data_IF_953000358402
#
_entry.id   IF_953000358402
#
_cell.length_a   1.000
_cell.length_b   1.000
_cell.length_c   1.000
_cell.angle_alpha   90.00
_cell.angle_beta   90.00
_cell.angle_gamma   90.00
#
_symmetry.space_group_name_H-M   'P 1'
#
loop_
_entity.id
_entity.type
_entity.pdbx_description
1 polymer ?
#
# COMPACT_ATOMS: atom_id res chain seq x y z
N UNK A 1 -42.47 7.96 -3.34
CA UNK A 1 -42.03 7.91 -4.72
C UNK A 1 -40.40 7.52 -4.58
N UNK A 2 -40.24 6.08 -4.42
CA UNK A 2 -38.64 6.09 -4.43
C UNK A 2 -37.81 6.42 -5.59
N UNK A 3 -36.84 7.33 -4.84
CA UNK A 3 -35.97 7.79 -5.98
C UNK A 3 -35.47 6.67 -6.79
N UNK A 4 -35.51 6.81 -8.15
CA UNK A 4 -34.82 5.77 -9.39
C UNK A 4 -32.97 5.41 -8.55
N UNK A 5 -32.71 4.43 -8.69
CA UNK A 5 -31.42 4.47 -7.91
C UNK A 5 -30.37 5.38 -8.97
N UNK A 6 -29.99 6.12 -8.65
CA UNK A 6 -29.09 7.19 -9.58
C UNK A 6 -28.08 6.22 -9.91
N UNK A 7 -27.35 5.98 -11.19
CA UNK A 7 -26.02 5.52 -11.51
C UNK A 7 -25.03 5.77 -11.21
N UNK A 8 -24.16 4.87 -10.37
CA UNK A 8 -22.72 5.09 -9.29
C UNK A 8 -21.72 4.34 -10.39
N UNK A 9 -20.56 4.57 -10.91
CA UNK A 9 -19.43 3.96 -11.46
C UNK A 9 -18.99 3.02 -9.98
N UNK A 10 -19.65 3.32 -9.10
CA UNK A 10 -19.42 2.33 -7.32
C UNK A 10 -20.45 1.54 -6.82
N UNK A 11 -19.99 0.24 -6.31
CA UNK A 11 -20.94 -0.15 -5.68
C UNK A 11 -20.29 -0.35 -4.75
N UNK A 12 -21.18 0.10 -3.36
CA UNK A 12 -20.96 -0.16 -2.00
C UNK A 12 -21.39 -1.40 -1.50
N UNK A 13 -20.67 -2.25 -0.31
CA UNK A 13 -20.84 -2.98 0.07
C UNK A 13 -20.64 -2.93 1.72
N UNK A 14 -21.50 -3.71 2.58
CA UNK A 14 -21.37 -3.74 4.23
C UNK A 14 -20.46 -5.03 4.42
N UNK A 15 -20.00 -5.77 5.42
CA UNK A 15 -19.15 -6.38 5.67
C UNK A 15 -19.69 -7.83 5.41
N UNK A 16 -21.06 -7.76 5.28
CA UNK A 16 -21.95 -9.21 5.14
C UNK A 16 -21.96 -9.50 3.46
N UNK A 17 -22.02 -8.26 2.96
CA UNK A 17 -22.09 -8.91 1.46
C UNK A 17 -21.05 -9.21 0.90
N UNK A 18 -19.87 -8.21 1.31
CA UNK A 18 -18.37 -8.69 1.05
C UNK A 18 -18.10 -10.04 1.34
N UNK A 19 -18.20 -10.21 2.61
CA UNK A 19 -18.11 -12.21 3.33
C UNK A 19 -18.68 -13.20 1.77
N UNK A 20 -19.94 -13.05 1.67
CA UNK A 20 -20.34 -13.74 1.04
C UNK A 20 -19.77 -14.24 -0.85
N UNK A 21 -18.91 -13.46 -1.41
CA UNK A 21 -18.16 -13.17 -2.32
C UNK A 21 -16.79 -13.83 -2.18
N UNK A 22 -16.44 -14.46 -1.01
CA UNK A 22 -15.72 -15.62 -0.77
C UNK A 22 -15.57 -16.70 -1.80
N UNK A 23 -17.18 -17.01 -1.73
CA UNK A 23 -17.25 -18.49 -2.37
C UNK A 23 -16.24 -19.59 -1.75
N UNK A 24 -16.07 -20.78 -2.94
CA UNK A 24 -15.25 -22.06 -2.14
C UNK A 24 -13.89 -21.15 -1.96
N UNK A 25 -13.10 -20.12 -2.02
CA UNK A 25 -12.02 -20.07 -1.73
C UNK A 25 -11.55 -20.22 -0.52
N UNK A 26 -9.92 -21.25 0.00
CA UNK A 26 -9.99 -21.70 0.98
C UNK A 26 -8.85 -20.38 1.57
N UNK A 27 -9.28 -20.77 2.88
CA UNK A 27 -7.90 -20.22 3.85
C UNK A 27 -7.00 -21.20 3.93
N UNK A 28 -5.99 -20.48 2.91
CA UNK A 28 -4.42 -21.20 3.48
C UNK A 28 -3.64 -20.39 4.26
N UNK A 29 -4.03 -19.62 5.23
CA UNK A 29 -3.29 -18.81 5.68
C UNK A 29 -3.39 -19.48 7.63
N UNK A 30 -2.49 -19.40 8.19
CA UNK A 30 -2.34 -19.61 9.25
C UNK A 30 -2.58 -18.85 10.20
N UNK A 31 -2.75 -19.03 11.93
CA UNK A 31 -2.65 -17.67 12.94
C UNK A 31 -1.18 -17.79 13.32
N UNK A 32 -0.45 -18.56 12.85
CA UNK A 32 0.72 -18.03 13.72
C UNK A 32 1.92 -17.25 12.09
N UNK A 33 1.13 -17.58 10.61
CA UNK A 33 1.48 -16.45 9.64
C UNK A 33 1.21 -15.52 9.86
N UNK A 34 -0.32 -15.17 10.30
CA UNK A 34 -0.64 -14.05 10.58
C UNK A 34 0.04 -12.96 11.43
N UNK A 35 0.15 -13.30 12.36
CA UNK A 35 1.35 -13.02 13.82
C UNK A 35 2.10 -12.35 13.32
N UNK A 36 3.08 -12.34 12.17
CA UNK A 36 4.57 -12.09 11.58
C UNK A 36 3.77 -11.10 10.46
N UNK A 37 2.48 -11.15 10.00
CA UNK A 37 2.15 -10.26 9.24
C UNK A 37 1.26 -8.67 9.42
N UNK A 38 1.38 -9.46 10.67
CA UNK A 38 0.69 -7.70 11.72
C UNK A 38 1.52 -6.80 11.64
N UNK A 39 1.05 -5.68 11.78
CA UNK A 39 1.73 -4.24 12.04
C UNK A 39 1.84 -3.87 13.50
N UNK A 40 2.69 -3.19 14.03
CA UNK A 40 2.39 -2.58 15.22
C UNK A 40 1.41 -1.92 15.30
N UNK A 41 1.02 -2.45 16.25
CA UNK A 41 -0.45 -1.91 16.93
C UNK A 41 -2.32 -2.13 16.06
N UNK A 42 -2.14 -3.46 15.28
CA UNK A 42 -3.37 -3.51 14.04
C UNK A 42 -4.03 -4.55 14.83
N UNK A 43 -5.13 -4.85 14.68
CA UNK A 43 -5.81 -5.98 14.96
C UNK A 43 -6.34 -6.65 13.87
N UNK A 44 -5.42 -7.28 13.75
CA UNK A 44 -5.78 -8.19 12.24
C UNK A 44 -6.17 -9.80 13.02
N UNK A 45 -7.19 -10.21 12.92
CA UNK A 45 -7.28 -11.65 13.29
C UNK A 45 -7.76 -12.43 11.86
N UNK A 46 -7.80 -13.73 11.83
CA UNK A 46 -8.50 -14.29 11.32
C UNK A 46 -9.80 -14.70 10.26
N UNK A 47 -10.44 -14.29 11.01
CA UNK A 47 -11.78 -13.51 10.51
C UNK A 47 -12.10 -12.73 9.67
N UNK A 48 -10.98 -11.38 10.20
CA UNK A 48 -10.82 -10.45 9.12
C UNK A 48 -10.40 -10.98 7.84
N UNK A 49 -9.57 -11.96 8.00
CA UNK A 49 -8.92 -12.47 6.83
C UNK A 49 -9.77 -13.34 5.74
N UNK A 50 -10.58 -13.49 6.48
CA UNK A 50 -11.28 -14.65 5.72
C UNK A 50 -12.50 -13.95 5.23
N UNK A 51 -13.22 -12.79 5.97
CA UNK A 51 -13.97 -12.27 5.20
C UNK A 51 -13.70 -10.88 4.80
N UNK A 52 -13.08 -10.89 4.59
CA UNK A 52 -12.50 -9.33 3.74
C UNK A 52 -11.37 -9.03 2.53
N UNK A 53 -10.23 -10.06 3.46
CA UNK A 53 -8.76 -10.33 2.45
C UNK A 53 -8.98 -11.55 1.22
N UNK A 54 -9.95 -12.74 1.60
CA UNK A 54 -10.08 -13.78 0.69
C UNK A 54 -10.42 -13.42 -0.55
N UNK A 55 -12.06 -12.60 -0.14
CA UNK A 55 -12.73 -12.22 -1.13
C UNK A 55 -12.04 -11.28 -2.67
N UNK A 56 -11.33 -10.12 -1.55
CA UNK A 56 -10.24 -9.46 -2.26
C UNK A 56 -9.13 -9.98 -2.84
N UNK A 57 -8.76 -11.21 -2.48
CA UNK A 57 -7.47 -11.51 -3.42
C UNK A 57 -8.40 -12.82 -4.45
N UNK A 58 -9.20 -13.26 -4.12
CA UNK A 58 -10.11 -13.51 -5.34
C UNK A 58 -10.85 -12.65 -6.17
N UNK A 59 -11.13 -11.41 -6.26
CA UNK A 59 -11.26 -10.56 -7.34
C UNK A 59 -10.09 -10.15 -7.67
N UNK A 60 -8.86 -10.16 -7.14
CA UNK A 60 -7.75 -9.42 -8.07
C UNK A 60 -7.02 -10.95 -8.72
N UNK A 61 -7.54 -11.83 -8.49
CA UNK A 61 -7.46 -12.98 -9.20
C UNK A 61 -7.48 -13.58 -10.33
N UNK A 62 -9.08 -12.99 -10.34
CA UNK A 62 -10.34 -13.17 -11.65
C UNK A 62 -9.21 -11.84 -12.48
N UNK A 63 -9.41 -11.04 -12.31
CA UNK A 63 -8.64 -9.81 -12.81
C UNK A 63 -7.06 -9.70 -13.55
N UNK A 64 -6.26 -10.36 -12.73
CA UNK A 64 -5.31 -10.51 -13.49
C UNK A 64 -4.87 -11.57 -14.62
N UNK A 65 -6.46 -12.77 -14.48
CA UNK A 65 -6.72 -13.75 -15.31
C UNK A 65 -6.75 -13.02 -16.81
N UNK A 66 -7.49 -11.79 -16.88
CA UNK A 66 -8.54 -10.78 -17.32
C UNK A 66 -7.44 -9.71 -18.18
N UNK A 67 -6.55 -9.32 -17.53
CA UNK A 67 -5.76 -8.49 -18.17
C UNK A 67 -4.34 -8.84 -18.36
N UNK A 68 -4.00 -10.03 -18.37
CA UNK A 68 -3.04 -10.94 -19.17
C UNK A 68 -3.69 -11.30 -20.67
N UNK A 69 -4.83 -11.81 -20.62
CA UNK A 69 -5.63 -11.48 -22.12
C UNK A 69 -5.96 -10.53 -23.21
N UNK A 70 -6.00 -9.57 -22.51
CA UNK A 70 -6.08 -7.82 -22.74
C UNK A 70 -4.24 -7.36 -23.70
N UNK A 71 -3.23 -8.07 -22.44
CA UNK A 71 -2.05 -7.63 -22.50
C UNK A 71 -1.48 -8.50 -24.07
N UNK A 72 -2.17 -9.42 -23.95
CA UNK A 72 -1.36 -10.66 -25.35
C UNK A 72 -2.49 -10.31 -26.77
N UNK A 73 -3.45 -9.93 -26.66
CA UNK A 73 -4.25 -8.85 -27.92
C UNK A 73 -3.49 -8.21 -28.21
N UNK A 74 -3.01 -7.11 -27.68
CA UNK A 74 -2.01 -5.75 -27.77
C UNK A 74 -0.75 -6.43 -28.46
N UNK A 75 -0.01 -7.37 -27.50
CA UNK A 75 1.37 -7.65 -28.57
C UNK A 75 0.85 -8.15 -29.63
N UNK A 76 -0.31 -9.38 -30.02
CA UNK A 76 -0.53 -9.67 -30.87
C UNK A 76 -0.84 -9.19 -32.31
N UNK A 77 -1.94 -7.56 -32.03
CA UNK A 77 -2.01 -6.76 -33.07
C UNK A 77 -0.22 -5.82 -33.56
N UNK A 78 0.66 -5.95 -32.44
CA UNK A 78 1.79 -4.84 -32.88
C UNK A 78 2.71 -5.74 -33.08
N UNK A 79 2.53 -7.67 -33.51
CA UNK A 79 3.78 -8.20 -34.73
C UNK A 79 4.60 -8.72 -33.41
N UNK A 80 4.62 -8.30 -31.94
CA UNK A 80 5.20 -8.90 -31.22
C UNK A 80 5.38 -10.43 -31.24
N UNK A 81 6.81 -11.03 -31.27
CA UNK A 81 6.81 -12.51 -30.87
C UNK A 81 5.71 -12.95 -29.73
N UNK A 82 5.20 -13.80 -29.60
CA UNK A 82 3.95 -14.84 -28.91
C UNK A 82 5.12 -14.75 -27.32
N UNK A 83 4.63 -13.63 -26.52
CA UNK A 83 5.09 -13.76 -25.47
C UNK A 83 5.21 -15.68 -24.49
N UNK A 84 6.27 -15.29 -23.89
CA UNK A 84 6.49 -16.51 -23.33
C UNK A 84 5.76 -16.63 -22.29
N UNK A 85 4.23 -17.91 -22.77
CA UNK A 85 3.41 -17.71 -21.52
C UNK A 85 4.15 -17.88 -19.75
N UNK A 86 5.08 -18.41 -19.95
CA UNK A 86 5.91 -18.97 -18.53
C UNK A 86 6.33 -17.47 -17.50
N UNK A 87 5.85 -16.37 -18.82
CA UNK A 87 6.49 -14.63 -18.51
C UNK A 87 5.61 -13.49 -19.04
N UNK A 88 4.37 -13.77 -18.20
CA UNK A 88 3.21 -12.59 -18.65
C UNK A 88 3.36 -11.51 -17.89
N UNK A 89 3.27 -10.43 -18.58
CA UNK A 89 3.03 -9.05 -18.00
C UNK A 89 2.72 -8.83 -16.52
N UNK A 90 3.47 -8.02 -16.01
CA UNK A 90 3.16 -8.11 -14.75
C UNK A 90 2.14 -7.74 -13.99
N UNK A 91 1.29 -7.73 -13.20
CA UNK A 91 0.39 -6.75 -13.29
C UNK A 91 0.56 -6.44 -11.61
N UNK A 92 0.45 -4.63 -11.72
CA UNK A 92 0.60 -4.24 -11.01
C UNK A 92 -0.78 -3.61 -9.76
N UNK A 93 -0.21 -3.46 -8.52
CA UNK A 93 -1.41 -3.37 -7.46
C UNK A 93 -1.08 -2.54 -6.74
N UNK A 94 -1.64 -1.17 -6.55
CA UNK A 94 -1.36 0.32 -5.75
C UNK A 94 -1.75 0.25 -4.52
N UNK A 95 -1.33 -0.13 -3.53
CA UNK A 95 -1.98 0.34 -2.11
C UNK A 95 -1.55 1.02 -1.17
N UNK A 96 -2.75 2.42 -1.32
CA UNK A 96 -2.76 3.89 -0.21
C UNK A 96 -3.07 4.00 0.79
N UNK A 97 -3.32 5.14 1.20
CA UNK A 97 -3.90 5.63 2.55
C UNK A 97 -3.00 6.22 3.50
N UNK A 98 -3.70 6.66 4.70
CA UNK A 98 -2.82 7.74 5.58
C UNK A 98 -1.62 7.06 6.02
N UNK A 99 -0.70 7.52 6.59
CA UNK A 99 0.72 7.13 8.10
C UNK A 99 -0.30 6.10 8.58
N UNK A 100 -0.08 5.19 9.08
CA UNK A 100 -0.65 4.72 10.78
C UNK A 100 -2.25 4.21 10.41
N UNK A 101 -2.83 4.43 8.81
CA UNK A 101 -3.70 3.79 8.55
C UNK A 101 -3.85 2.10 8.24
N UNK A 102 -3.01 1.65 8.22
CA UNK A 102 -2.42 -0.23 8.05
C UNK A 102 -2.09 -0.42 6.37
N UNK A 103 -2.06 0.28 5.85
CA UNK A 103 -1.07 0.13 4.30
C UNK A 103 -0.51 -1.04 4.52
N UNK A 104 0.67 -1.35 4.98
CA UNK A 104 1.75 -2.15 5.31
C UNK A 104 1.25 -3.44 5.66
N UNK A 105 0.16 -3.94 6.47
CA UNK A 105 -0.23 -4.96 6.84
C UNK A 105 -1.14 -5.18 5.78
N UNK A 106 -2.05 -4.71 5.09
CA UNK A 106 -2.90 -4.62 3.66
C UNK A 106 -1.72 -5.53 3.03
N UNK A 107 -1.14 -4.50 2.53
CA UNK A 107 -0.05 -4.98 1.43
C UNK A 107 0.71 -6.47 1.66
N UNK A 108 1.05 -6.49 3.05
CA UNK A 108 1.87 -7.61 3.13
C UNK A 108 1.00 -8.69 3.53
N UNK A 109 -0.39 -9.11 3.70
CA UNK A 109 -1.72 -9.84 3.42
C UNK A 109 -1.73 -9.89 2.03
N UNK A 110 -2.35 -9.03 1.46
CA UNK A 110 -2.51 -9.33 0.03
C UNK A 110 -1.42 -10.18 -0.12
N UNK A 111 0.01 -9.69 -0.12
CA UNK A 111 1.22 -10.58 -0.90
C UNK A 111 0.82 -12.25 -0.74
N UNK A 112 0.76 -12.37 0.53
CA UNK A 112 0.45 -13.62 1.52
C UNK A 112 -0.55 -14.81 0.79
N UNK A 113 -1.65 -13.61 0.55
CA UNK A 113 -2.88 -14.59 0.27
C UNK A 113 -2.64 -14.59 -1.55
N UNK A 114 -2.18 -13.97 -2.11
CA UNK A 114 -2.04 -14.00 -3.91
C UNK A 114 -1.15 -14.94 -3.86
N UNK A 115 0.36 -14.81 -3.24
CA UNK A 115 1.14 -15.96 -3.93
C UNK A 115 0.98 -17.56 -3.40
N UNK A 116 -0.42 -17.58 -3.00
CA UNK A 116 -1.05 -19.04 -2.66
C UNK A 116 -2.01 -19.70 -3.99
N UNK A 117 -2.22 -18.65 -4.60
CA UNK A 117 -2.64 -18.86 -5.70
C UNK A 117 -1.93 -19.90 -7.06
N UNK A 118 -1.85 -20.90 -7.49
CA UNK A 118 -1.24 -21.98 -8.23
C UNK A 118 -0.98 -20.86 -9.56
N UNK A 119 -1.54 -20.24 -10.09
CA UNK A 119 -1.37 -19.79 -11.63
C UNK A 119 -0.66 -18.57 -11.44
N UNK A 120 -0.17 -17.94 -10.09
CA UNK A 120 0.70 -16.77 -9.96
C UNK A 120 1.25 -16.73 -8.74
N UNK A 121 2.46 -17.96 -8.32
CA UNK A 121 3.12 -18.29 -7.66
C UNK A 121 4.00 -16.55 -7.17
N UNK A 122 4.46 -16.06 -8.09
CA UNK A 122 5.39 -15.05 -7.51
C UNK A 122 4.64 -13.41 -7.32
N UNK A 123 4.64 -13.26 -6.39
CA UNK A 123 4.19 -11.90 -5.73
C UNK A 123 5.15 -10.77 -4.82
N UNK A 124 5.80 -10.00 -5.47
CA UNK A 124 6.98 -8.87 -5.16
C UNK A 124 6.03 -7.80 -4.16
N UNK A 125 6.70 -7.26 -3.02
CA UNK A 125 6.05 -6.40 -2.71
C UNK A 125 7.45 -5.03 -2.20
N UNK A 126 6.99 -4.12 -2.76
CA UNK A 126 7.81 -2.72 -3.00
C UNK A 126 7.22 -1.34 -2.33
N UNK A 127 8.12 -1.04 -1.36
CA UNK A 127 7.43 0.20 -0.44
C UNK A 127 7.97 1.55 -1.33
N UNK A 128 6.81 2.63 -1.27
CA UNK A 128 7.80 3.94 -2.16
C UNK A 128 8.51 4.53 -1.24
N UNK A 129 8.50 4.23 0.28
CA UNK A 129 9.69 4.76 1.19
C UNK A 129 11.35 4.60 0.43
N UNK A 130 11.26 3.91 -0.06
CA UNK A 130 12.79 3.30 -0.85
C UNK A 130 13.19 4.50 -2.09
N UNK A 131 12.46 5.05 -2.37
CA UNK A 131 12.10 6.43 -3.22
C UNK A 131 11.83 7.57 -2.38
N UNK A 132 11.75 7.82 -0.96
CA UNK A 132 12.41 8.90 -0.30
C UNK A 132 13.95 9.56 -1.05
N UNK A 133 14.07 11.08 -1.06
CA UNK A 133 15.59 11.28 -1.06
C UNK A 133 16.36 11.25 0.31
N UNK A 134 17.54 10.80 -0.09
CA UNK A 134 18.21 10.72 1.08
C UNK A 134 18.37 11.78 2.35
N UNK A 135 18.24 11.34 3.71
CA UNK A 135 18.12 13.02 4.57
C UNK A 135 19.27 14.01 3.83
N UNK A 136 20.34 13.63 3.40
CA UNK A 136 21.13 14.79 3.09
C UNK A 136 21.11 15.53 1.92
N UNK A 137 19.85 14.92 0.85
CA UNK A 137 19.43 15.99 -0.07
C UNK A 137 17.89 16.49 0.22
N UNK A 138 17.58 16.11 1.35
CA UNK A 138 16.13 16.55 1.38
C UNK A 138 16.73 18.10 2.54
N UNK A 139 17.74 17.94 3.57
CA UNK A 139 18.43 19.11 3.98
C UNK A 139 18.83 20.07 3.16
N UNK A 140 19.60 19.86 2.12
CA UNK A 140 20.41 20.56 1.42
C UNK A 140 19.25 21.43 0.35
N UNK A 141 17.72 21.03 0.62
CA UNK A 141 16.48 21.13 -0.33
C UNK A 141 16.33 22.20 0.58
N UNK A 142 15.72 21.93 2.00
CA UNK A 142 15.25 22.26 3.19
C UNK A 142 14.20 21.87 3.49
N UNK A 143 13.52 21.22 2.55
CA UNK A 143 12.34 19.82 2.96
C UNK A 143 12.34 18.62 3.74
N UNK A 144 13.42 18.51 5.01
CA UNK A 144 13.36 17.48 5.98
C UNK A 144 12.09 17.48 6.96
N UNK A 145 11.05 18.88 7.35
CA UNK A 145 9.94 18.79 7.62
C UNK A 145 9.35 18.19 6.88
N UNK A 146 9.41 17.99 5.98
CA UNK A 146 8.48 17.82 4.64
C UNK A 146 8.23 16.13 3.81
N UNK A 147 9.02 15.31 4.98
CA UNK A 147 9.14 14.19 4.49
C UNK A 147 7.73 13.21 4.34
N UNK A 148 7.67 12.66 3.18
CA UNK A 148 6.57 11.82 2.97
C UNK A 148 5.05 13.16 2.09
N UNK A 149 5.91 14.17 1.88
CA UNK A 149 5.67 14.77 0.76
C UNK A 149 5.85 14.20 -0.48
N UNK A 150 4.87 14.92 -1.45
CA UNK A 150 5.55 14.68 -2.92
C UNK A 150 7.04 14.97 -3.74
N UNK A 151 7.30 16.04 -2.97
CA UNK A 151 8.48 16.56 -3.24
C UNK A 151 9.77 15.90 -2.71
N UNK A 152 9.21 14.87 -1.92
CA UNK A 152 10.36 14.33 -0.60
C UNK A 152 10.87 12.95 -1.66
N UNK A 153 10.14 12.85 -2.67
CA UNK A 153 10.47 11.63 -3.31
C UNK A 153 11.26 11.52 -4.54
N UNK A 154 12.31 10.67 -5.20
CA UNK A 154 12.65 10.91 -6.39
C UNK A 154 11.50 10.15 -7.49
N UNK A 155 10.50 10.94 -7.85
CA UNK A 155 9.67 10.32 -8.57
C UNK A 155 9.74 10.01 -9.66
N UNK A 156 11.02 10.33 -10.55
CA UNK A 156 11.82 9.94 -11.69
C UNK A 156 11.95 8.31 -11.48
N UNK A 157 13.02 8.26 -10.37
CA UNK A 157 13.01 6.51 -10.18
C UNK A 157 12.52 5.82 -10.10
N UNK A 158 11.39 6.47 -9.15
CA UNK A 158 10.59 5.29 -8.78
C UNK A 158 9.04 4.68 -10.05
N UNK A 159 9.01 6.02 -10.54
CA UNK A 159 8.51 5.69 -12.40
C UNK A 159 9.52 4.67 -13.24
N UNK A 160 10.37 5.19 -13.52
CA UNK A 160 11.25 4.07 -14.23
C UNK A 160 11.60 2.87 -13.88
N UNK A 161 11.81 2.61 -12.34
CA UNK A 161 11.51 1.15 -11.72
C UNK A 161 9.58 0.55 -12.02
N UNK A 162 8.80 1.21 -11.98
CA UNK A 162 7.56 0.38 -12.27
C UNK A 162 7.14 0.54 -13.49
N UNK A 163 7.70 1.35 -14.33
CA UNK A 163 8.00 1.12 -16.24
C UNK A 163 8.89 -0.16 -16.88
N UNK A 164 9.96 -0.26 -15.96
CA UNK A 164 11.08 -1.39 -16.11
C UNK A 164 10.40 -2.70 -15.79
N UNK A 165 9.51 -2.76 -14.34
CA UNK A 165 9.22 -3.80 -14.34
C UNK A 165 7.80 -4.45 -15.57
N UNK A 166 7.02 -3.09 -15.23
CA UNK A 166 5.40 -2.92 -16.46
C UNK A 166 6.50 -3.65 -17.77
N UNK A 167 7.07 -2.83 -18.37
CA UNK A 167 7.59 -3.55 -19.59
C UNK A 167 8.25 -5.17 -19.76
N UNK A 168 8.54 -5.88 -18.58
CA UNK A 168 9.08 -7.53 -18.75
C UNK A 168 10.29 -7.30 -18.10
N UNK A 169 11.21 -6.24 -17.95
CA UNK A 169 12.40 -6.42 -17.79
C UNK A 169 13.23 -7.69 -17.06
N UNK A 170 13.72 -8.58 -16.91
CA UNK A 170 14.61 -9.60 -16.29
C UNK A 170 14.53 -9.26 -15.28
N UNK A 171 15.26 -8.12 -14.36
CA UNK A 171 15.39 -7.05 -12.81
C UNK A 171 15.13 -5.92 -13.05
N UNK A 172 14.51 -5.30 -11.60
CA UNK A 172 14.25 -3.99 -11.82
C UNK A 172 14.84 -4.34 -9.98
N UNK A 173 15.07 -2.98 -10.06
CA UNK A 173 15.81 -2.58 -7.94
C UNK A 173 15.43 -1.31 -7.95
N UNK A 174 14.87 -1.47 -6.47
CA UNK A 174 14.13 0.14 -5.82
C UNK A 174 15.59 -0.64 -4.41
N UNK A 175 15.76 1.00 -4.65
CA UNK A 175 16.60 1.23 -2.55
C UNK A 175 15.41 0.69 -1.36
N UNK A 176 16.30 0.68 -0.78
CA UNK A 176 15.68 0.46 0.68
C UNK A 176 15.83 1.67 1.61
N UNK A 177 14.71 1.31 2.40
CA UNK A 177 14.14 2.53 3.58
C UNK A 177 14.32 2.22 4.68
N UNK A 178 15.15 2.43 5.83
CA UNK A 178 15.26 2.28 6.95
C UNK A 178 14.56 2.98 8.08
N UNK A 179 13.33 2.11 8.49
CA UNK A 179 12.57 3.36 9.34
C UNK A 179 13.14 3.39 10.64
N UNK A 180 14.53 2.19 11.11
CA UNK A 180 15.26 2.50 12.25
C UNK A 180 16.09 4.01 12.40
N UNK A 181 17.18 3.90 11.06
CA UNK A 181 17.70 4.92 10.66
C UNK A 181 17.36 5.89 9.88
N UNK A 182 15.50 6.02 10.09
CA UNK A 182 15.23 7.13 9.31
C UNK A 182 15.53 8.08 8.05
N UNK A 183 16.29 6.81 7.52
CA UNK A 183 16.67 7.46 5.75
C UNK A 183 16.79 5.98 4.87
N UNK A 184 17.14 6.01 3.89
CA UNK A 184 17.84 5.13 3.23
C UNK A 184 19.27 4.49 2.85
N UNK A 185 19.12 3.24 3.17
CA UNK A 185 20.44 2.95 3.15
C UNK A 185 21.45 2.56 2.73
N UNK A 186 22.90 3.00 2.35
CA UNK A 186 23.53 3.04 1.07
C UNK A 186 24.11 1.86 0.82
N UNK A 187 23.59 1.69 -0.67
CA UNK A 187 24.01 0.55 -1.75
C UNK A 187 22.90 -0.91 -1.55
N UNK A 188 22.42 -0.84 -0.43
CA UNK A 188 20.98 -1.77 -0.41
C UNK A 188 20.21 -1.53 -1.44
N UNK A 189 19.47 -2.63 -2.22
CA UNK A 189 18.35 -2.87 -2.67
C UNK A 189 17.65 -4.13 -2.85
N UNK A 190 16.39 -3.84 -2.92
CA UNK A 190 15.32 -4.78 -3.16
C UNK A 190 15.62 -4.97 -4.83
N UNK A 191 15.71 -6.37 -5.01
CA UNK A 191 15.73 -6.56 -6.70
C UNK A 191 14.79 -7.36 -7.03
N UNK A 192 13.86 -7.36 -7.77
CA UNK A 192 12.67 -7.69 -8.29
C UNK A 192 12.55 -8.67 -9.63
N UNK A 193 12.27 -9.62 -9.56
CA UNK A 193 12.65 -10.99 -10.91
C UNK A 193 11.74 -11.45 -12.07
N UNK A 194 10.71 -10.21 -12.58
CA UNK A 194 9.61 -10.11 -13.45
C UNK A 194 7.95 -11.20 -12.63
N UNK A 195 7.84 -10.67 -11.83
CA UNK A 195 7.01 -11.19 -10.66
C UNK A 195 5.96 -11.21 -11.75
N UNK A 196 4.69 -12.34 -11.66
CA UNK A 196 3.49 -12.28 -12.39
C UNK A 196 2.78 -11.07 -11.46
N UNK A 197 2.78 -10.71 -9.87
CA UNK A 197 1.84 -9.40 -9.51
C UNK A 197 3.24 -8.80 -8.51
N UNK A 198 3.17 -7.35 -8.93
CA UNK A 198 3.89 -6.51 -7.94
C UNK A 198 3.06 -6.04 -7.17
N UNK A 199 3.30 -5.54 -5.78
CA UNK A 199 2.47 -4.85 -5.03
C UNK A 199 3.27 -3.88 -4.82
N UNK A 200 2.90 -2.56 -4.90
CA UNK A 200 3.37 -0.76 -4.55
C UNK A 200 2.76 -0.28 -3.37
N UNK A 201 3.19 -0.06 -2.22
CA UNK A 201 2.23 0.67 -0.88
C UNK A 201 3.14 1.67 -0.89
N UNK A 202 2.58 2.58 -0.65
CA UNK A 202 3.20 4.03 -0.35
C UNK A 202 2.06 5.01 -0.05
N UNK A 203 2.60 6.12 0.47
CA UNK A 203 1.14 7.23 0.28
C UNK A 203 0.84 8.39 -0.82
N UNK A 204 2.37 8.77 -1.92
CA UNK A 204 1.90 8.65 -3.08
C UNK A 204 1.60 7.78 -4.16
N UNK A 205 1.07 6.42 -3.80
CA UNK A 205 0.93 5.57 -4.93
C UNK A 205 -0.72 6.14 -6.20
N UNK A 206 -0.98 6.69 -5.55
CA UNK A 206 -2.25 7.54 -6.82
C UNK A 206 -2.20 8.42 -7.09
N UNK A 207 -1.01 9.23 -6.54
CA UNK A 207 -0.94 10.62 -6.94
C UNK A 207 -1.09 11.14 -8.35
N UNK A 208 -1.91 12.04 -8.58
CA UNK A 208 -1.47 12.08 -10.26
C UNK A 208 -1.12 13.58 -10.24
N UNK A 209 -0.87 13.61 -11.88
CA UNK A 209 0.03 15.13 -12.00
C UNK A 209 -0.41 15.23 -13.52
N UNK A 210 0.39 16.61 -14.35
CA UNK A 210 0.03 17.24 -15.54
C UNK A 210 0.56 15.85 -16.63
N UNK A 211 1.78 15.10 -16.32
CA UNK A 211 2.16 14.08 -17.17
C UNK A 211 1.98 11.97 -16.36
N UNK A 212 2.64 11.47 -17.29
CA UNK A 212 1.95 9.98 -16.70
C UNK A 212 2.50 9.76 -15.66
N UNK A 213 2.14 9.53 -14.71
CA UNK A 213 2.32 8.93 -13.22
C UNK A 213 2.43 7.40 -12.86
N UNK A 214 2.79 6.84 -11.65
CA UNK A 214 2.88 5.47 -11.58
C UNK A 214 1.25 5.13 -10.93
N UNK A 215 0.75 5.61 -11.05
CA UNK A 215 -0.68 5.32 -10.88
C UNK A 215 -1.69 4.91 -12.08
N UNK A 216 -1.17 5.50 -13.79
CA UNK A 216 -1.71 4.93 -14.61
C UNK A 216 -0.82 3.74 -15.43
N UNK A 217 0.14 3.48 -14.56
CA UNK A 217 0.57 2.03 -14.73
C UNK A 217 -0.21 0.91 -13.64
N UNK A 218 -1.07 1.13 -13.07
CA UNK A 218 -1.54 0.67 -11.87
C UNK A 218 -2.85 -0.38 -12.92
N UNK A 219 -2.48 -1.78 -12.34
CA UNK A 219 -4.14 -2.62 -13.01
C UNK A 219 -4.73 -2.79 -11.87
N UNK A 220 -4.58 -2.61 -10.49
CA UNK A 220 -5.69 -2.65 -9.43
C UNK A 220 -5.02 -1.88 -8.36
N UNK A 221 -6.05 -0.66 -7.82
CA UNK A 221 -5.32 -0.24 -6.87
C UNK A 221 -6.62 -0.38 -5.53
N UNK A 222 -5.80 -0.26 -3.95
CA UNK A 222 -6.33 -0.50 -3.19
C UNK A 222 -6.58 0.96 -1.89
N UNK A 223 -7.22 1.75 -1.81
CA UNK A 223 -6.91 2.54 -0.65
C UNK A 223 -7.46 2.12 0.39
N UNK A 224 -6.98 2.11 1.55
CA UNK A 224 -6.91 1.79 2.93
C UNK A 224 -7.49 3.48 3.93
N UNK A 225 -8.82 3.66 4.36
CA UNK A 225 -9.30 4.23 4.72
C UNK A 225 -9.85 4.48 6.12
N UNK A 226 -10.08 5.34 7.05
CA UNK A 226 -10.59 5.38 8.29
C UNK A 226 -11.47 7.04 8.49
N UNK A 227 -11.79 7.23 9.57
CA UNK A 227 -11.82 8.68 9.87
C UNK A 227 -10.53 9.36 10.26
N UNK A 228 -10.56 10.65 10.28
CA UNK A 228 -8.81 11.30 10.84
C UNK A 228 -8.80 11.50 12.22
N UNK A 229 -9.62 11.03 12.98
CA UNK A 229 -9.73 11.17 14.26
C UNK A 229 -8.61 10.02 14.93
N UNK A 230 -9.43 8.65 14.23
CA UNK A 230 -9.31 7.32 14.10
C UNK A 230 -7.61 7.43 13.80
N UNK A 231 -7.55 7.88 12.99
CA UNK A 231 -6.32 7.70 12.10
C UNK A 231 -4.37 8.38 13.00
N UNK A 232 -5.64 10.03 13.71
CA UNK A 232 -4.47 10.81 14.57
C UNK A 232 -4.27 9.90 15.78
N UNK A 233 -5.41 9.10 16.46
CA UNK A 233 -5.28 8.16 17.54
C UNK A 233 -4.37 6.76 17.55
N UNK A 234 -4.69 6.22 16.34
CA UNK A 234 -3.67 5.14 15.71
C UNK A 234 -2.05 5.53 15.91
N UNK A 235 -1.93 6.99 14.97
CA UNK A 235 -0.20 7.47 15.08
C UNK A 235 0.03 7.61 16.67
N UNK A 236 -0.86 8.29 17.26
CA UNK A 236 -0.37 8.58 18.62
C UNK A 236 0.14 7.35 19.71
N UNK A 237 -1.31 6.33 19.29
CA UNK A 237 -0.45 4.82 20.47
C UNK A 237 0.51 3.99 19.34
N UNK A 238 0.81 4.12 18.14
CA UNK A 238 1.77 3.63 17.55
C UNK A 238 2.93 4.33 17.94
N UNK A 239 3.00 5.69 18.38
CA UNK A 239 4.29 6.13 18.54
C UNK A 239 4.46 6.40 20.11
N UNK A 240 3.75 5.99 20.81
CA UNK A 240 3.92 5.31 22.26
C UNK A 240 4.49 3.86 22.67
N UNK A 241 4.11 3.24 21.33
CA UNK A 241 4.50 1.64 21.39
C UNK A 241 5.68 1.87 20.98
N UNK A 242 6.36 2.22 19.76
CA UNK A 242 7.35 2.69 19.18
C UNK A 242 8.54 3.04 20.37
N UNK A 243 7.95 3.96 21.40
CA UNK A 243 9.27 4.62 22.39
C UNK A 243 9.63 3.94 23.35
N UNK A 244 8.63 2.89 23.43
CA UNK A 244 8.96 1.61 24.65
C UNK A 244 9.15 0.60 23.50
N UNK A 245 9.46 0.17 22.35
CA UNK A 245 9.96 -0.98 22.02
C UNK A 245 11.26 0.10 21.26
N UNK A 246 11.08 0.13 19.54
CA UNK A 246 11.63 0.66 18.77
C UNK A 246 12.87 1.50 19.01
N UNK A 247 12.19 2.73 19.52
CA UNK A 247 12.94 4.15 20.22
C UNK A 247 14.40 3.71 21.23
N UNK A 248 13.72 2.57 21.56
CA UNK A 248 14.55 2.59 22.80
C UNK A 248 16.37 1.53 22.25
N UNK A 249 16.09 1.58 21.29
CA UNK A 249 17.23 1.10 20.48
C UNK A 249 18.32 2.33 20.18
N UNK A 250 19.69 2.06 20.90
CA UNK A 250 20.44 3.67 20.51
C UNK A 250 20.57 3.97 19.07
N UNK A 251 20.69 3.10 18.24
CA UNK A 251 20.78 3.24 17.04
C UNK A 251 19.61 4.12 16.08
N UNK A 252 18.03 3.38 17.00
CA UNK A 252 17.67 4.40 16.34
C UNK A 252 17.07 6.12 16.20
N UNK A 253 17.08 6.73 15.07
CA UNK A 253 16.95 8.05 14.72
C UNK A 253 16.06 8.69 15.44
N UNK A 254 14.66 8.04 16.01
CA UNK A 254 13.86 8.52 17.22
C UNK A 254 14.33 8.14 18.82
N UNK A 255 15.85 7.49 19.17
CA UNK A 255 16.17 7.59 20.32
C UNK A 255 15.96 8.04 21.48
N UNK A 256 16.26 9.71 20.99
CA UNK A 256 15.97 10.94 21.86
C UNK A 256 14.29 11.05 22.06
N UNK A 257 13.60 10.61 21.67
CA UNK A 257 12.07 10.31 22.20
C UNK A 257 11.61 9.27 23.68
N UNK A 258 12.81 8.58 23.45
CA UNK A 258 12.70 7.23 24.47
C UNK A 258 12.64 7.75 26.01
N UNK A 259 13.35 8.85 25.78
CA UNK A 259 12.91 9.31 27.52
C UNK A 259 11.78 9.98 27.72
N UNK A 260 11.21 10.70 26.85
CA UNK A 260 10.11 11.69 26.93
C UNK A 260 8.98 10.60 27.87
N UNK A 261 8.55 11.28 28.75
CA UNK A 261 7.14 11.13 29.21
C UNK A 261 6.28 10.71 28.27
N UNK A 262 5.07 10.29 29.18
CA UNK A 262 4.16 9.59 28.05
C UNK A 262 3.46 10.56 27.91
N UNK A 263 3.11 12.35 28.70
CA UNK A 263 2.32 13.29 28.43
C UNK A 263 3.17 14.17 26.91
N UNK A 264 4.85 14.22 27.68
CA UNK A 264 5.69 14.71 26.67
C UNK A 264 5.81 13.45 24.82
N UNK A 265 5.06 12.92 25.19
CA UNK A 265 5.04 11.54 23.86
C UNK A 265 4.08 11.75 23.06
N UNK A 266 2.53 12.09 23.45
CA UNK A 266 1.46 12.50 23.23
C UNK A 266 1.59 13.49 22.50
N UNK A 267 1.92 14.76 23.09
CA UNK A 267 2.65 16.06 22.97
C UNK A 267 3.25 16.65 21.44
N UNK A 268 4.23 15.30 21.59
CA UNK A 268 5.35 15.51 20.38
C UNK A 268 4.69 14.91 19.40
N UNK A 269 3.60 13.57 19.49
CA UNK A 269 3.14 13.03 18.67
C UNK A 269 2.12 13.25 17.91
N UNK A 270 1.43 14.20 18.80
CA UNK A 270 0.37 15.12 17.74
C UNK A 270 0.41 16.57 17.47
N UNK A 271 1.69 16.82 17.87
CA UNK A 271 2.63 17.99 16.64
C UNK A 271 2.82 17.58 15.57
N UNK A 272 3.49 16.48 15.41
CA UNK A 272 4.04 16.06 14.09
C UNK A 272 2.97 15.61 13.14
N UNK A 273 2.07 14.94 13.71
CA UNK A 273 0.49 14.49 13.02
C UNK A 273 0.37 15.66 12.68
N UNK A 274 -0.29 16.89 13.59
CA UNK A 274 -1.21 18.30 13.26
C UNK A 274 0.35 18.97 12.13
N UNK A 275 1.14 19.25 11.90
CA UNK A 275 1.98 20.30 11.42
C UNK A 275 2.87 19.21 10.18
N UNK A 276 2.91 17.92 9.75
CA UNK A 276 3.53 16.91 8.97
C UNK A 276 2.19 16.33 8.23
N UNK A 277 1.81 15.29 9.09
CA UNK A 277 1.00 13.82 8.43
C UNK A 277 -0.84 14.53 8.18
N UNK A 278 -1.23 15.06 8.93
CA UNK A 278 -2.34 15.60 8.86
C UNK A 278 -2.62 16.22 7.39
N UNK A 279 -2.25 17.39 6.90
CA UNK A 279 -1.76 18.38 5.93
C UNK A 279 -1.45 17.21 4.74
N UNK A 280 -0.46 16.66 4.48
CA UNK A 280 -0.04 15.46 3.95
C UNK A 280 -1.12 14.90 3.30
N UNK A 281 -1.76 14.18 4.03
CA UNK A 281 -3.34 13.57 4.47
C UNK A 281 -3.85 14.58 3.57
N UNK A 282 -4.94 15.63 4.01
CA UNK A 282 -5.96 16.38 3.37
C UNK A 282 -5.48 16.85 1.92
N UNK A 283 -4.11 17.35 1.84
CA UNK A 283 -3.65 18.22 0.73
C UNK A 283 -3.72 17.00 -0.78
N UNK A 284 -2.65 15.49 0.02
CA UNK A 284 -1.99 15.27 -1.18
C UNK A 284 -2.49 13.77 -1.07
N UNK A 285 -2.82 13.10 0.00
CA UNK A 285 -3.49 11.37 -0.06
C UNK A 285 -5.17 11.50 0.00
N UNK A 286 -5.92 12.26 0.81
CA UNK A 286 -7.08 11.51 0.44
C UNK A 286 -7.66 12.66 -1.06
N UNK A 287 -7.45 13.34 -1.66
CA UNK A 287 -8.10 13.31 -3.07
C UNK A 287 -7.75 12.39 -3.95
N UNK A 288 -6.64 11.39 -3.39
CA UNK A 288 -6.63 10.49 -4.61
C UNK A 288 -7.20 9.15 -4.08
N UNK A 289 -8.26 9.34 -3.12
CA UNK A 289 -9.63 8.06 -2.98
C UNK A 289 -10.26 8.16 -3.78
N UNK A 290 -10.88 8.78 -4.35
CA UNK A 290 -12.18 8.56 -5.45
C UNK A 290 -11.00 7.94 -6.55
N UNK A 291 -10.08 7.40 -7.04
CA UNK A 291 -9.45 7.48 -8.26
C UNK A 291 -9.07 5.50 -7.68
N UNK A 292 -8.77 4.94 -6.71
CA UNK A 292 -8.48 3.79 -6.32
C UNK A 292 -10.01 2.82 -6.63
N UNK A 293 -9.44 1.64 -7.41
CA UNK A 293 -10.73 0.54 -7.67
C UNK A 293 -11.09 0.42 -6.58
N UNK A 294 -10.70 -0.03 -5.44
CA UNK A 294 -11.18 -0.56 -4.23
C UNK A 294 -11.04 0.00 -2.87
N UNK A 295 -11.65 0.50 -2.18
CA UNK A 295 -11.92 1.26 -0.73
C UNK A 295 -11.94 0.34 0.40
N UNK A 296 -11.06 0.17 1.14
CA UNK A 296 -11.32 -0.81 2.66
C UNK A 296 -11.25 0.65 3.58
N UNK A 297 -12.79 0.45 4.38
CA UNK A 297 -13.00 1.59 5.40
C UNK A 297 -12.99 1.01 6.55
N UNK A 298 -11.92 1.33 7.46
CA UNK A 298 -11.69 1.08 8.79
C UNK A 298 -12.78 1.97 10.01
N UNK A 299 -13.31 1.02 10.82
CA UNK A 299 -14.01 1.59 11.85
C UNK A 299 -12.61 1.73 13.06
N UNK A 300 -12.92 2.27 14.18
CA UNK A 300 -12.04 2.85 15.46
C UNK A 300 -11.55 1.50 15.67
N UNK A 301 -12.10 0.41 15.71
CA UNK A 301 -11.26 -0.88 16.36
C UNK A 301 -10.25 -1.39 15.52
N UNK A 302 -9.99 -0.71 14.32
CA UNK A 302 -9.39 -1.23 12.81
C UNK A 302 -10.34 -2.29 12.31
N UNK A 303 -11.12 -2.33 12.61
CA UNK A 303 -12.04 -3.82 11.56
C UNK A 303 -12.76 -2.75 10.46
N UNK A 304 -12.23 -3.86 9.68
CA UNK A 304 -13.09 -3.22 7.85
C UNK A 304 -14.58 -3.95 7.96
N UNK A 305 -15.14 -2.94 7.93
CA UNK A 305 -16.74 -2.69 7.94
C UNK A 305 -17.32 -2.56 6.51
N UNK A 306 -17.08 -2.00 5.87
CA UNK A 306 -17.64 -1.06 4.54
C UNK A 306 -16.69 -1.33 3.19
N UNK A 307 -16.60 -1.51 2.18
CA UNK A 307 -16.02 -1.21 0.77
C UNK A 307 -16.81 -1.05 -0.04
N UNK A 308 -15.50 -0.55 -0.84
CA UNK A 308 -16.31 0.41 -1.68
C UNK A 308 -15.48 0.45 -3.21
N UNK A 309 -16.44 -0.52 -4.22
CA UNK A 309 -15.49 -1.38 -5.76
C UNK A 309 -16.24 -0.43 -6.77
N UNK A 310 -15.06 -0.03 -7.80
CA UNK A 310 -15.57 1.19 -8.84
C UNK A 310 -15.48 -0.40 -9.65
N UNK A 311 -16.92 -0.33 -10.36
CA UNK A 311 -17.14 -1.11 -11.26
C UNK A 311 -16.85 -0.98 -12.76
N UNK A 312 -16.50 0.04 -12.75
CA UNK A 312 -15.97 1.09 -14.18
C UNK A 312 -14.83 1.46 -14.23
#
# INVERSE_FOLDING_TARGET
MPRPSEPSPYVEFDRRQWRALRMATPLKLTAHELLGLRGMGEQLDLLEVEEVYLPLARLIHLQVAARQRLFAATAEFLGEPQQNPDRPVPFIIGVAGSVAVGKSTTARVLQALLARFGHHPRVDLVTTDGFLYPNAELMRRKIMHRKGFPESYDRRALMRFVTAVKSGADQASAPVYSHLIYDIVPGEKVVVRHPDILIIEGLNVLQTGPALMISDLFDFSVYVDARIEDIEQWYVSRFLAMRAGAFANPQSHFHHYSTLTDEQAIFAARDIWQSINLPNLIHNILPTRPRATLVLRKDADHAINRLRLRKL
#
